data_IF_371858403519
#
_entry.id   IF_371858403519
#
_cell.length_a   1.000
_cell.length_b   1.000
_cell.length_c   1.000
_cell.angle_alpha   90.00
_cell.angle_beta   90.00
_cell.angle_gamma   90.00
#
_symmetry.space_group_name_H-M   'P 1'
#
loop_
_entity.id
_entity.type
_entity.pdbx_description
1 polymer ?
#
# COMPACT_ATOMS: atom_id res chain seq x y z
N UNK A 1 40.19 21.00 -43.07
CA UNK A 1 41.61 21.91 -42.95
C UNK A 1 40.84 22.17 -41.90
N UNK A 2 40.70 22.56 -40.18
CA UNK A 2 41.62 22.79 -39.73
C UNK A 2 42.53 24.36 -39.37
N UNK A 3 41.99 24.27 -37.83
CA UNK A 3 42.91 25.96 -36.80
C UNK A 3 42.02 27.39 -37.54
N UNK A 4 42.04 28.60 -36.46
CA UNK A 4 41.82 28.00 -34.52
C UNK A 4 42.30 28.89 -34.58
N UNK A 5 41.61 29.33 -33.04
CA UNK A 5 42.09 30.40 -31.70
C UNK A 5 42.05 31.65 -32.22
N UNK A 6 41.04 32.96 -31.41
CA UNK A 6 41.97 33.74 -30.49
C UNK A 6 41.38 33.99 -29.66
N UNK A 7 41.29 33.85 -28.04
CA UNK A 7 41.29 34.11 -26.79
C UNK A 7 41.14 35.76 -26.65
N UNK A 8 40.12 36.54 -25.77
CA UNK A 8 40.83 37.72 -25.30
C UNK A 8 39.77 37.40 -23.64
N UNK A 9 40.74 37.67 -22.84
CA UNK A 9 40.35 37.89 -21.35
C UNK A 9 39.95 38.55 -21.38
N UNK A 10 38.99 39.12 -20.30
CA UNK A 10 38.71 40.60 -19.70
C UNK A 10 38.49 40.36 -18.04
N UNK A 11 39.65 40.49 -17.04
CA UNK A 11 39.18 40.26 -15.81
C UNK A 11 38.16 41.35 -15.09
N UNK A 12 37.48 41.25 -14.32
CA UNK A 12 36.53 42.55 -13.44
C UNK A 12 36.80 42.16 -12.01
N UNK A 13 37.73 42.32 -11.28
CA UNK A 13 37.84 42.29 -9.76
C UNK A 13 37.11 43.27 -9.22
N UNK A 14 35.81 42.38 -8.50
CA UNK A 14 35.38 42.92 -7.59
C UNK A 14 35.35 42.49 -6.53
N UNK A 15 36.24 43.40 -5.29
CA UNK A 15 36.03 43.35 -4.15
C UNK A 15 35.10 43.64 -3.23
N UNK A 16 35.20 42.98 -2.08
CA UNK A 16 33.95 43.31 -0.88
C UNK A 16 32.90 43.45 -0.85
N UNK A 17 32.38 41.89 0.20
CA UNK A 17 32.21 42.35 1.15
C UNK A 17 31.66 40.85 1.92
N UNK A 18 32.92 41.12 3.28
CA UNK A 18 32.51 39.65 4.05
C UNK A 18 31.71 40.08 4.93
N UNK A 19 30.06 39.02 4.56
CA UNK A 19 29.75 38.49 5.74
C UNK A 19 29.62 37.57 6.26
N UNK A 20 30.18 37.08 7.10
CA UNK A 20 30.17 36.02 8.26
C UNK A 20 28.59 35.33 8.35
N UNK A 21 28.71 34.12 7.62
CA UNK A 21 27.92 32.87 7.65
C UNK A 21 28.80 32.01 8.21
N UNK A 22 27.90 31.75 10.03
CA UNK A 22 28.31 30.79 10.81
C UNK A 22 28.37 29.24 9.69
N UNK A 23 29.77 28.21 10.58
CA UNK A 23 29.43 26.97 9.68
C UNK A 23 28.28 26.18 9.81
N UNK A 24 27.25 26.12 8.55
CA UNK A 24 25.75 25.47 8.85
C UNK A 24 26.31 24.15 10.04
N UNK A 25 25.79 24.20 11.15
CA UNK A 25 25.47 23.10 11.56
C UNK A 25 24.39 21.91 10.40
N UNK A 26 25.19 20.63 10.30
CA UNK A 26 24.77 19.41 10.13
C UNK A 26 23.25 19.02 11.32
N UNK A 27 22.22 19.68 11.15
CA UNK A 27 20.89 19.08 11.91
C UNK A 27 21.27 17.80 11.62
N UNK A 28 21.93 16.53 12.11
CA UNK A 28 21.49 15.27 12.36
C UNK A 28 19.83 15.21 12.05
N UNK A 29 19.99 14.90 11.10
CA UNK A 29 18.06 14.14 11.24
C UNK A 29 17.52 13.78 13.12
N UNK A 30 16.95 14.41 13.48
CA UNK A 30 16.61 14.20 14.64
C UNK A 30 15.64 12.67 14.56
N UNK A 31 15.62 11.81 14.84
CA UNK A 31 14.89 10.66 15.15
C UNK A 31 13.61 11.40 15.76
N UNK A 32 12.79 11.96 15.20
CA UNK A 32 11.61 12.08 15.10
C UNK A 32 10.88 11.01 14.96
N UNK A 33 9.87 10.28 15.70
CA UNK A 33 9.00 8.99 15.25
C UNK A 33 7.98 9.62 14.50
N UNK A 34 8.36 8.87 13.19
CA UNK A 34 7.22 8.90 12.21
C UNK A 34 5.84 8.94 12.57
N UNK A 35 5.11 9.16 13.83
CA UNK A 35 3.75 8.99 14.02
C UNK A 35 3.45 9.52 12.79
N UNK A 36 2.47 8.43 12.38
CA UNK A 36 1.57 9.36 11.30
C UNK A 36 0.80 10.92 11.62
N UNK A 37 0.80 11.59 10.47
CA UNK A 37 0.01 12.80 10.80
C UNK A 37 -1.46 12.24 11.33
N UNK A 38 -1.86 12.23 11.96
CA UNK A 38 -2.94 11.75 12.18
C UNK A 38 -4.33 13.30 11.75
N UNK A 39 -5.44 13.17 11.15
CA UNK A 39 -6.60 14.10 11.13
C UNK A 39 -7.55 14.13 11.92
N UNK A 40 -8.04 14.66 12.80
CA UNK A 40 -9.03 13.71 13.79
C UNK A 40 -10.38 13.68 13.68
N UNK A 41 -10.76 12.29 13.35
CA UNK A 41 -12.34 11.92 13.01
C UNK A 41 -13.05 11.45 14.41
N UNK A 42 -12.84 12.14 15.12
CA UNK A 42 -14.08 11.75 16.67
C UNK A 42 -12.50 11.10 17.49
N UNK A 43 -12.94 10.85 18.84
CA UNK A 43 -11.63 11.01 19.86
C UNK A 43 -11.43 9.03 19.67
N UNK A 44 -12.38 8.33 18.77
CA UNK A 44 -12.43 6.95 18.57
C UNK A 44 -12.32 6.25 17.60
N UNK A 45 -12.12 7.09 16.75
CA UNK A 45 -11.41 6.84 15.19
C UNK A 45 -10.27 7.45 14.65
N UNK A 46 -8.86 7.31 14.29
CA UNK A 46 -7.85 8.00 13.84
C UNK A 46 -7.83 7.68 12.16
N UNK A 47 -7.96 8.87 10.92
CA UNK A 47 -7.93 8.44 10.02
C UNK A 47 -6.35 8.82 10.03
N UNK A 48 -5.35 7.92 9.78
CA UNK A 48 -3.77 8.29 9.62
C UNK A 48 -3.36 7.60 7.97
N UNK A 49 -2.22 8.20 7.45
CA UNK A 49 -1.45 7.93 6.89
C UNK A 49 -0.32 6.39 6.79
N UNK A 50 -0.51 5.35 6.35
CA UNK A 50 0.20 4.24 6.43
C UNK A 50 1.18 4.03 5.18
N UNK A 51 2.61 5.08 5.37
CA UNK A 51 3.55 4.78 4.09
C UNK A 51 4.11 3.97 3.77
N UNK A 52 3.92 2.41 4.85
CA UNK A 52 4.10 0.95 3.70
C UNK A 52 3.22 1.07 3.20
N UNK A 53 2.00 0.69 3.33
CA UNK A 53 0.84 0.40 2.37
C UNK A 53 1.10 1.31 0.97
N UNK A 54 0.55 2.46 1.09
CA UNK A 54 1.25 3.71 0.09
C UNK A 54 2.00 3.30 -1.04
N UNK A 55 3.04 2.80 0.00
CA UNK A 55 4.39 2.87 -1.13
C UNK A 55 4.06 1.20 -2.10
N UNK A 56 3.05 0.26 -1.68
CA UNK A 56 3.12 -0.56 -2.33
C UNK A 56 2.16 -0.22 -3.76
N UNK A 57 1.87 0.70 -3.82
CA UNK A 57 1.34 0.97 -5.05
C UNK A 57 -0.24 0.52 -5.63
N UNK A 58 -0.75 0.93 -6.68
CA UNK A 58 -1.70 0.13 -7.48
C UNK A 58 -1.77 -1.05 -7.73
N UNK A 59 -2.05 -1.80 -6.47
CA UNK A 59 -2.13 -3.23 -6.57
C UNK A 59 -2.87 -3.98 -6.31
N UNK A 60 -4.38 -3.12 -6.04
CA UNK A 60 -5.67 -3.94 -5.39
C UNK A 60 -6.42 -3.98 -6.19
N UNK A 61 -7.73 -4.33 -6.14
CA UNK A 61 -8.83 -4.09 -6.38
C UNK A 61 -10.25 -4.43 -5.79
N UNK A 62 -11.03 -4.01 -5.95
CA UNK A 62 -12.32 -4.07 -5.04
C UNK A 62 -12.74 -5.31 -5.55
N UNK A 63 -13.33 -6.56 -4.40
CA UNK A 63 -14.28 -7.22 -5.16
C UNK A 63 -15.59 -7.15 -5.18
N UNK A 64 -15.97 -7.64 -6.09
CA UNK A 64 -17.59 -7.72 -6.72
C UNK A 64 -18.11 -8.23 -5.71
N UNK A 65 -18.66 -8.02 -5.01
CA UNK A 65 -19.85 -8.52 -3.90
C UNK A 65 -21.12 -7.63 -3.54
N UNK A 66 -21.80 -7.91 -3.37
CA UNK A 66 -22.80 -7.53 -2.39
C UNK A 66 -22.73 -6.75 -1.36
N UNK A 67 -22.10 -7.30 -1.18
CA UNK A 67 -21.29 -6.30 0.61
C UNK A 67 -20.37 -5.33 0.55
N UNK A 68 -20.10 -4.99 -1.11
CA UNK A 68 -19.00 -4.10 -1.29
C UNK A 68 -19.37 -2.66 -0.55
N UNK A 69 -18.57 -1.65 -0.05
CA UNK A 69 -18.83 -0.38 0.33
C UNK A 69 -19.00 0.24 -0.97
N UNK A 70 -19.92 1.48 -0.93
CA UNK A 70 -20.05 2.22 -1.99
C UNK A 70 -18.67 3.07 -2.69
N UNK A 71 -18.67 2.69 -3.90
CA UNK A 71 -17.63 2.88 -5.02
C UNK A 71 -17.91 4.51 -5.11
N UNK A 72 -17.45 5.75 -4.78
CA UNK A 72 -17.59 7.08 -5.02
C UNK A 72 -17.13 7.39 -6.07
N UNK A 73 -17.59 8.38 -7.22
CA UNK A 73 -16.82 8.70 -8.21
C UNK A 73 -16.63 10.24 -8.74
N UNK A 74 -15.72 10.61 -9.04
CA UNK A 74 -14.75 12.20 -8.93
C UNK A 74 -14.59 12.48 -7.97
N UNK A 75 -13.29 13.41 -8.36
CA UNK A 75 -11.99 13.60 -7.18
C UNK A 75 -12.60 14.62 -5.79
N UNK A 76 -13.84 15.31 -6.19
CA UNK A 76 -14.22 15.92 -5.20
C UNK A 76 -14.54 14.66 -3.73
N UNK A 77 -15.48 13.39 -4.47
CA UNK A 77 -15.59 12.98 -3.24
C UNK A 77 -14.43 12.38 -2.80
N UNK A 78 -13.14 12.01 -3.62
CA UNK A 78 -12.14 11.42 -2.73
C UNK A 78 -11.42 12.59 -2.17
N UNK A 79 -11.41 13.79 -2.32
CA UNK A 79 -10.77 15.02 -1.33
C UNK A 79 -12.15 15.09 -0.15
N UNK A 80 -13.33 14.87 -0.40
CA UNK A 80 -13.79 14.65 0.76
C UNK A 80 -13.54 13.55 2.10
N UNK A 81 -13.40 11.99 0.98
CA UNK A 81 -13.13 11.01 1.76
C UNK A 81 -11.60 10.56 2.86
N UNK A 82 -10.88 12.01 2.16
CA UNK A 82 -9.20 11.87 2.89
C UNK A 82 -9.81 12.67 4.31
N UNK A 83 -10.77 13.00 4.79
CA UNK A 83 -11.44 13.22 6.20
C UNK A 83 -12.67 13.00 6.69
N UNK A 84 -12.76 12.01 6.13
CA UNK A 84 -14.32 11.58 6.55
C UNK A 84 -14.50 10.03 6.03
N UNK A 85 -14.54 9.18 7.01
CA UNK A 85 -14.73 7.85 6.71
C UNK A 85 -16.00 6.93 6.66
N UNK A 86 -17.19 7.90 7.22
CA UNK A 86 -18.47 7.42 6.99
C UNK A 86 -18.98 7.73 5.89
N UNK A 87 -20.16 6.50 5.81
CA UNK A 87 -20.68 6.71 4.33
C UNK A 87 -21.47 8.47 3.78
N UNK A 88 -20.76 8.87 3.21
CA UNK A 88 -21.84 10.20 2.53
C UNK A 88 -22.44 10.42 1.31
N UNK A 89 -23.12 10.96 1.36
CA UNK A 89 -23.63 11.94 -0.12
C UNK A 89 -22.76 12.01 -0.79
N UNK A 90 -22.75 11.09 -2.47
CA UNK A 90 -21.99 11.31 -3.56
C UNK A 90 -22.41 10.52 -4.79
N UNK A 91 -21.97 10.41 -5.60
CA UNK A 91 -22.41 9.68 -7.00
C UNK A 91 -21.39 8.71 -6.86
N UNK A 92 -22.15 7.57 -6.72
CA UNK A 92 -21.25 6.57 -6.29
C UNK A 92 -21.66 5.09 -7.91
N UNK A 93 -21.21 3.74 -7.70
CA UNK A 93 -20.97 3.09 -8.56
C UNK A 93 -20.69 2.10 -7.78
N UNK A 94 -21.19 0.86 -9.18
CA UNK A 94 -21.25 -0.82 -8.46
C UNK A 94 -19.29 -1.06 -8.39
N UNK A 95 -19.19 -2.01 -7.80
CA UNK A 95 -17.78 -3.10 -7.77
C UNK A 95 -17.60 -3.26 -9.64
N UNK A 96 -18.74 -3.98 -9.47
CA UNK A 96 -18.42 -4.55 -11.49
C UNK A 96 -18.06 -3.82 -12.50
N UNK A 97 -18.28 -2.56 -12.05
CA UNK A 97 -18.26 -1.18 -13.19
C UNK A 97 -16.13 -1.02 -12.89
N UNK A 98 -15.59 -1.48 -12.04
CA UNK A 98 -14.16 -1.23 -12.09
C UNK A 98 -13.40 -2.43 -11.68
N UNK A 99 -13.78 -3.59 -11.76
CA UNK A 99 -13.39 -4.54 -12.12
C UNK A 99 -11.29 -4.29 -12.73
N UNK A 100 -11.42 -3.97 -13.70
CA UNK A 100 -10.72 -3.54 -14.68
C UNK A 100 -9.67 -2.34 -14.47
N UNK A 101 -10.05 -1.80 -12.98
CA UNK A 101 -9.34 -0.87 -12.12
C UNK A 101 -8.15 -0.64 -10.91
N UNK A 102 -6.99 -0.83 -10.95
CA UNK A 102 -6.48 -0.83 -9.95
C UNK A 102 -6.44 0.37 -8.89
N UNK A 103 -6.39 -0.01 -7.70
CA UNK A 103 -6.26 0.94 -6.46
C UNK A 103 -4.75 0.64 -5.92
N UNK A 104 -4.74 1.72 -5.06
CA UNK A 104 -3.70 1.99 -3.86
C UNK A 104 -4.25 1.80 -2.20
N UNK A 105 -4.07 1.66 -1.51
CA UNK A 105 -4.03 2.62 -0.05
C UNK A 105 -3.67 3.26 -0.17
N UNK A 106 -4.38 4.71 0.25
CA UNK A 106 -3.98 6.55 0.68
C UNK A 106 -4.11 6.57 2.22
N UNK A 107 -5.14 5.92 2.92
CA UNK A 107 -5.06 6.52 4.46
C UNK A 107 -6.11 4.67 5.46
N UNK A 108 -5.69 5.22 5.87
CA UNK A 108 -6.32 3.31 7.31
C UNK A 108 -7.30 4.52 8.29
N UNK A 109 -8.17 4.32 7.86
CA UNK A 109 -8.96 4.06 9.45
C UNK A 109 -8.89 2.94 10.75
N UNK A 110 -8.02 3.78 11.90
CA UNK A 110 -7.90 2.66 13.04
C UNK A 110 -8.74 3.16 14.15
N UNK A 111 -9.20 1.90 14.69
CA UNK A 111 -10.40 2.51 15.54
C UNK A 111 -9.69 2.22 17.37
N UNK A 112 -10.10 3.16 18.12
CA UNK A 112 -9.55 3.13 19.48
C UNK A 112 -10.48 2.91 20.88
N UNK A 113 -10.32 2.63 21.95
CA UNK A 113 -10.91 2.43 22.87
C UNK A 113 -11.93 0.91 23.22
N UNK A 114 -13.32 1.21 23.62
CA UNK A 114 -14.27 -0.06 23.07
C UNK A 114 -15.25 -0.10 22.09
N UNK A 115 -14.85 0.92 20.91
CA UNK A 115 -14.92 0.73 19.85
C UNK A 115 -14.23 -0.34 18.73
N UNK A 116 -14.56 -1.58 18.79
CA UNK A 116 -14.07 -2.98 17.92
C UNK A 116 -14.26 -2.09 17.04
N UNK A 117 -13.53 -2.61 16.04
CA UNK A 117 -13.70 -2.70 14.32
C UNK A 117 -12.84 -2.86 13.71
N UNK A 118 -12.72 -3.36 12.51
CA UNK A 118 -11.61 -4.07 11.73
C UNK A 118 -11.02 -2.32 10.89
N UNK A 119 -9.78 -1.99 10.73
CA UNK A 119 -9.47 -1.72 10.25
C UNK A 119 -10.12 -0.74 9.11
N UNK A 120 -10.51 -0.05 8.58
CA UNK A 120 -10.98 0.35 7.28
C UNK A 120 -9.46 1.29 6.42
N UNK A 121 -9.80 1.17 4.69
CA UNK A 121 -8.61 1.69 4.07
C UNK A 121 -9.53 2.33 2.88
N UNK A 122 -8.81 3.38 2.69
CA UNK A 122 -9.16 4.49 1.78
C UNK A 122 -8.40 4.22 0.26
N UNK A 123 -8.95 3.53 -0.62
CA UNK A 123 -8.45 2.90 -2.04
C UNK A 123 -8.52 3.67 -2.90
N UNK A 124 -7.86 4.35 -3.66
CA UNK A 124 -8.09 4.75 -4.49
C UNK A 124 -7.35 5.02 -6.20
N UNK A 125 -8.42 4.81 -7.31
CA UNK A 125 -7.69 5.03 -8.47
C UNK A 125 -6.61 6.00 -8.89
N UNK A 126 -5.66 5.51 -9.52
CA UNK A 126 -4.70 6.14 -10.01
C UNK A 126 -4.85 7.66 -10.28
N UNK A 127 -6.00 8.02 -11.15
CA UNK A 127 -6.60 9.48 -11.80
C UNK A 127 -7.36 10.18 -10.45
N UNK A 128 -7.34 9.38 -9.47
CA UNK A 128 -8.66 9.74 -8.33
C UNK A 128 -9.86 10.21 -8.74
N UNK A 129 -10.15 9.32 -9.97
CA UNK A 129 -11.77 8.83 -10.08
C UNK A 129 -12.53 8.16 -9.33
N UNK A 130 -12.24 7.12 -8.79
CA UNK A 130 -12.60 6.23 -7.78
C UNK A 130 -11.89 6.20 -6.76
N UNK A 131 -12.83 6.42 -5.55
CA UNK A 131 -12.42 6.04 -4.29
C UNK A 131 -13.46 5.24 -3.38
N UNK A 132 -12.88 4.74 -2.78
CA UNK A 132 -13.79 3.74 -1.43
C UNK A 132 -13.10 3.60 -0.15
N UNK A 133 -13.73 3.85 0.56
CA UNK A 133 -13.23 2.95 2.28
C UNK A 133 -13.92 1.78 2.41
N UNK A 134 -13.04 0.92 2.81
CA UNK A 134 -13.52 -0.39 2.66
C UNK A 134 -12.71 -0.96 3.72
N UNK A 135 -13.08 -2.43 4.20
CA UNK A 135 -12.57 -3.43 4.94
C UNK A 135 -11.48 -4.09 4.32
N UNK A 136 -10.45 -4.90 4.98
CA UNK A 136 -9.23 -5.85 3.95
C UNK A 136 -9.94 -7.47 3.12
N UNK A 137 -11.56 -7.11 3.72
CA UNK A 137 -12.13 -8.33 3.51
C UNK A 137 -12.68 -8.36 1.45
N UNK A 138 -12.69 -7.08 1.44
CA UNK A 138 -13.52 -6.40 0.25
C UNK A 138 -12.41 -5.93 -0.82
N UNK A 139 -11.40 -6.05 -0.38
CA UNK A 139 -9.91 -5.75 -0.97
C UNK A 139 -9.34 -6.90 -1.24
N UNK A 140 -8.99 -6.90 -2.72
CA UNK A 140 -8.21 -8.26 -3.40
C UNK A 140 -6.42 -8.40 -4.27
N UNK A 141 -5.45 -8.63 -4.25
CA UNK A 141 -4.38 -8.58 -5.01
C UNK A 141 -5.03 -8.28 -6.42
N UNK A 142 -4.86 -7.43 -7.10
CA UNK A 142 -5.32 -7.08 -8.82
C UNK A 142 -5.19 -8.46 -9.41
N UNK A 143 -4.51 -9.19 -9.18
CA UNK A 143 -4.04 -10.32 -10.54
C UNK A 143 -3.82 -11.21 -9.39
N UNK A 144 -4.89 -11.91 -8.08
CA UNK A 144 -5.24 -12.70 -7.73
C UNK A 144 -5.67 -14.12 -8.69
N UNK A 145 -6.48 -13.84 -9.35
CA UNK A 145 -7.74 -14.95 -10.02
C UNK A 145 -6.96 -14.93 -11.55
N UNK A 146 -5.59 -14.57 -11.86
CA UNK A 146 -5.14 -14.57 -13.04
C UNK A 146 -4.36 -16.15 -13.51
N UNK A 147 -4.20 -16.48 -14.23
CA UNK A 147 -3.50 -18.12 -14.79
C UNK A 147 -2.52 -18.27 -14.29
N UNK A 148 -1.51 -16.45 -14.27
CA UNK A 148 -0.36 -16.84 -13.98
C UNK A 148 0.10 -17.05 -12.77
N UNK A 149 -0.94 -16.33 -11.64
CA UNK A 149 -1.20 -16.25 -9.89
C UNK A 149 -1.25 -17.56 -9.33
N UNK A 150 -1.82 -18.62 -9.83
CA UNK A 150 -2.49 -19.83 -9.34
C UNK A 150 -1.39 -20.43 -8.70
N UNK A 151 -0.23 -20.74 -9.30
CA UNK A 151 1.21 -21.40 -8.78
C UNK A 151 0.77 -20.51 -7.29
N UNK A 152 0.92 -19.56 -7.17
CA UNK A 152 1.28 -18.64 -5.85
C UNK A 152 -0.12 -18.51 -4.69
N UNK A 153 -1.23 -18.44 -5.58
CA UNK A 153 -2.61 -18.62 -4.75
C UNK A 153 -2.68 -19.80 -4.67
N UNK A 154 -2.89 -20.86 -4.82
CA UNK A 154 -3.19 -22.07 -4.88
C UNK A 154 -2.34 -23.12 -3.57
N UNK A 155 -1.39 -23.10 -3.58
CA UNK A 155 -0.95 -23.15 -1.89
C UNK A 155 -0.38 -22.53 -0.67
N UNK A 156 -1.02 -21.14 -1.02
CA UNK A 156 -1.55 -20.22 -0.13
C UNK A 156 -2.91 -20.63 0.30
N UNK A 157 -3.97 -20.62 -0.46
CA UNK A 157 -4.83 -21.18 0.14
C UNK A 157 -4.74 -22.52 0.80
N UNK A 158 -4.10 -23.12 0.43
CA UNK A 158 -4.28 -24.68 1.25
C UNK A 158 -3.61 -24.25 2.60
N UNK A 159 -2.80 -23.58 2.71
CA UNK A 159 -2.02 -22.95 4.04
C UNK A 159 -3.22 -22.15 5.05
N UNK A 160 -3.98 -21.37 4.21
CA UNK A 160 -5.30 -20.81 4.76
C UNK A 160 -6.51 -21.21 5.37
N UNK A 161 -6.83 -22.80 3.84
CA UNK A 161 -7.97 -23.10 4.50
C UNK A 161 -7.87 -24.76 5.59
N UNK A 162 -6.29 -25.04 5.64
CA UNK A 162 -6.11 -26.19 6.66
C UNK A 162 -6.33 -26.03 8.26
N UNK A 163 -6.96 -24.51 8.51
CA UNK A 163 -7.65 -24.81 9.82
C UNK A 163 -9.00 -23.82 10.19
N UNK A 164 -9.55 -24.14 11.66
CA UNK A 164 -9.96 -23.36 12.31
C UNK A 164 -9.39 -22.47 13.74
N UNK A 165 -7.76 -22.97 13.82
CA UNK A 165 -6.94 -22.85 14.92
C UNK A 165 -6.21 -21.57 14.14
N UNK A 166 -5.80 -20.85 15.09
CA UNK A 166 -5.01 -19.57 15.08
C UNK A 166 -3.09 -20.09 14.85
N UNK A 167 -3.01 -21.54 15.99
CA UNK A 167 -1.66 -22.21 15.39
C UNK A 167 -1.17 -22.79 14.34
N UNK A 168 -2.52 -22.84 12.98
CA UNK A 168 -2.31 -23.87 12.27
C UNK A 168 -2.27 -22.62 10.65
N UNK A 169 -2.68 -21.26 10.52
CA UNK A 169 -1.83 -20.22 9.75
C UNK A 169 -0.31 -20.32 9.78
N UNK A 170 0.24 -20.75 11.34
CA UNK A 170 1.82 -20.82 11.36
C UNK A 170 2.23 -21.29 9.91
N UNK A 171 3.54 -20.88 10.03
CA UNK A 171 4.60 -21.33 8.92
C UNK A 171 5.40 -22.31 9.46
N UNK A 172 5.41 -22.98 10.66
CA UNK A 172 6.18 -23.54 11.37
C UNK A 172 6.04 -25.43 11.23
N UNK A 173 4.51 -25.43 10.66
CA UNK A 173 4.20 -27.28 10.39
C UNK A 173 4.90 -27.18 8.85
N UNK A 174 5.48 -28.44 8.98
CA UNK A 174 6.07 -29.25 7.32
C UNK A 174 5.38 -28.63 6.30
N UNK A 175 3.80 -29.34 6.77
CA UNK A 175 3.25 -29.22 5.33
C UNK A 175 2.98 -27.33 4.44
N UNK A 176 2.90 -26.62 6.12
CA UNK A 176 2.73 -25.03 5.39
C UNK A 176 3.50 -24.81 5.07
N UNK A 177 5.02 -25.40 5.55
CA UNK A 177 6.05 -24.66 4.92
C UNK A 177 6.41 -25.34 3.53
N UNK A 178 6.11 -26.49 3.19
CA UNK A 178 6.21 -27.05 1.73
C UNK A 178 5.49 -26.02 0.97
N UNK A 179 4.25 -25.82 1.16
CA UNK A 179 3.17 -24.61 0.44
C UNK A 179 3.81 -24.00 0.19
N UNK A 180 4.27 -22.78 1.21
CA UNK A 180 5.22 -21.60 1.28
C UNK A 180 6.06 -21.56 0.08
N UNK A 181 7.18 -22.50 0.19
CA UNK A 181 8.27 -22.88 -0.48
C UNK A 181 7.68 -23.40 -2.08
N UNK A 182 6.72 -23.91 -2.64
CA UNK A 182 5.82 -23.71 -3.23
C UNK A 182 5.31 -22.47 -4.17
N UNK A 183 4.92 -22.12 -3.14
CA UNK A 183 4.41 -20.55 -3.81
C UNK A 183 5.28 -19.52 -4.06
N UNK A 184 6.40 -19.38 -3.03
CA UNK A 184 7.79 -18.51 -3.44
C UNK A 184 8.28 -19.28 -4.85
N UNK A 185 8.56 -20.75 -4.90
CA UNK A 185 9.10 -21.14 -6.21
C UNK A 185 8.31 -20.39 -7.41
N UNK A 186 6.68 -20.44 -7.50
CA UNK A 186 5.66 -19.84 -8.48
C UNK A 186 6.83 -18.13 -8.32
N UNK A 187 6.12 -17.99 -7.32
CA UNK A 187 6.92 -16.05 -7.29
C UNK A 187 8.06 -15.60 -8.25
N UNK A 188 8.96 -16.77 -7.35
CA UNK A 188 10.32 -16.15 -8.44
C UNK A 188 9.85 -16.37 -10.12
N UNK A 189 9.01 -17.37 -10.67
CA UNK A 189 8.68 -17.22 -12.27
C UNK A 189 8.00 -15.92 -12.86
N UNK A 190 7.30 -15.22 -11.72
CA UNK A 190 6.89 -13.93 -12.12
C UNK A 190 7.64 -13.36 -13.08
N UNK A 191 7.38 -11.99 -13.81
CA UNK A 191 7.88 -11.03 -14.00
C UNK A 191 7.89 -9.52 -14.03
N UNK A 192 8.86 -8.94 -14.19
CA UNK A 192 8.75 -7.44 -13.97
C UNK A 192 8.19 -7.39 -12.01
N UNK A 193 7.65 -5.93 -12.04
CA UNK A 193 6.72 -5.22 -10.85
C UNK A 193 5.90 -6.60 -10.04
N UNK A 194 5.29 -7.49 -11.15
CA UNK A 194 4.51 -8.70 -10.35
C UNK A 194 5.29 -9.74 -9.71
N UNK A 195 6.57 -10.10 -9.92
CA UNK A 195 7.47 -10.48 -9.17
C UNK A 195 7.94 -9.85 -7.82
N UNK A 196 8.41 -8.49 -8.42
CA UNK A 196 8.81 -7.72 -7.39
C UNK A 196 8.16 -8.01 -6.35
N UNK A 197 6.82 -7.84 -5.98
CA UNK A 197 5.82 -6.94 -5.64
C UNK A 197 5.46 -8.75 -4.81
N UNK A 198 5.15 -9.71 -5.45
CA UNK A 198 4.82 -10.87 -4.87
C UNK A 198 5.88 -11.47 -3.49
N UNK A 199 7.30 -11.58 -4.36
CA UNK A 199 8.32 -11.78 -3.88
C UNK A 199 8.59 -11.24 -2.66
N UNK A 200 8.60 -9.81 -2.79
CA UNK A 200 8.36 -9.21 -1.03
C UNK A 200 7.27 -9.49 -0.37
N UNK A 201 5.65 -9.90 -1.04
CA UNK A 201 5.32 -9.97 0.24
C UNK A 201 5.22 -11.56 0.69
N UNK A 202 5.80 -12.49 0.14
CA UNK A 202 5.77 -13.39 0.27
C UNK A 202 7.17 -13.88 1.82
N UNK A 203 7.82 -12.94 1.52
CA UNK A 203 9.59 -12.73 2.01
C UNK A 203 8.86 -11.77 3.49
N UNK A 204 7.88 -10.91 3.24
CA UNK A 204 7.25 -10.88 4.73
C UNK A 204 6.74 -11.87 5.75
N UNK A 205 5.46 -12.16 5.05
CA UNK A 205 5.16 -13.47 4.90
C UNK A 205 5.67 -14.52 6.09
N UNK A 206 7.02 -14.67 5.46
CA UNK A 206 8.14 -15.84 6.14
C UNK A 206 8.58 -15.37 7.74
N UNK A 207 8.51 -13.66 8.05
CA UNK A 207 9.06 -12.72 8.38
C UNK A 207 8.42 -13.39 9.94
N UNK A 208 7.13 -13.07 9.28
CA UNK A 208 5.46 -12.78 10.20
C UNK A 208 5.45 -13.83 10.50
N UNK A 209 5.74 -15.05 9.93
CA UNK A 209 5.65 -16.67 9.91
C UNK A 209 3.96 -17.42 10.01
N UNK A 210 3.18 -15.98 9.91
CA UNK A 210 1.79 -16.77 9.92
C UNK A 210 1.33 -15.75 8.97
N UNK A 211 0.11 -16.73 8.08
CA UNK A 211 -0.59 -16.06 6.93
C UNK A 211 -2.05 -14.88 8.02
N UNK A 212 -2.33 -15.08 9.09
CA UNK A 212 -3.60 -14.48 9.43
C UNK A 212 -2.85 -13.03 10.16
N UNK A 213 -1.78 -12.78 10.46
CA UNK A 213 -1.03 -11.47 10.59
C UNK A 213 -2.09 -10.34 9.68
N UNK A 214 -2.91 -9.86 10.50
CA UNK A 214 -3.76 -8.51 9.92
C UNK A 214 -2.60 -7.43 9.10
N UNK A 215 -3.01 -6.60 8.15
CA UNK A 215 -3.23 -5.43 8.12
C UNK A 215 -2.05 -4.93 7.00
N UNK A 216 -0.66 -5.72 7.02
CA UNK A 216 0.22 -5.29 6.29
C UNK A 216 0.45 -5.95 4.76
N UNK A 217 0.27 -6.87 4.80
CA UNK A 217 0.39 -7.94 3.66
C UNK A 217 -0.85 -7.56 2.44
N UNK A 218 -0.68 -7.06 1.47
CA UNK A 218 -1.45 -6.91 0.83
C UNK A 218 -2.27 -7.97 -0.01
N UNK A 219 -0.88 -8.80 -0.26
CA UNK A 219 -1.09 -10.13 -1.51
C UNK A 219 -2.00 -10.82 -0.33
N UNK A 220 -2.49 -10.99 0.38
CA UNK A 220 -3.38 -11.70 1.87
C UNK A 220 -4.28 -10.86 2.08
N UNK A 221 -4.73 -9.90 1.23
CA UNK A 221 -5.89 -8.94 1.06
C UNK A 221 -7.11 -9.68 0.69
N UNK A 222 -8.06 -10.37 1.31
CA UNK A 222 -9.49 -10.56 0.69
C UNK A 222 -9.39 -12.50 0.56
N UNK A 223 -8.58 -12.63 0.85
CA UNK A 223 -7.91 -14.04 1.17
C UNK A 223 -9.34 -15.37 1.58
#
# INVERSE_FOLDING_TARGET
MNLNKKMLFSSAVIAGLLLSVAPATVQAASTASNAPKTTNVNSKAVIENDPKLTKQGYVLRIKNSKDADPIYVGKNNYKYALTHYETFKGKTISPAKVQNVKFRVEKVVRFHGKISGAPLYLVVSKDKKYSCWTTQAMLQYYYFNSKGMRGVVNPLKRIANRSADKNIISLKNKQNKRDFNAAMKAANKLKGSQKKFVVNSLKQLKKDNNIGVEGDNLLLFGF
#
